data_IF_957684021918
#
_entry.id   IF_957684021918
#
_cell.length_a   1.000
_cell.length_b   1.000
_cell.length_c   1.000
_cell.angle_alpha   90.00
_cell.angle_beta   90.00
_cell.angle_gamma   90.00
#
_symmetry.space_group_name_H-M   'P 1'
#
loop_
_entity.id
_entity.type
_entity.pdbx_description
1 polymer ?
#
# COMPACT_ATOMS: atom_id res chain seq x y z
N UNK A 1 -16.72 -16.19 16.87
CA UNK A 1 -15.89 -15.93 15.53
C UNK A 1 -15.29 -14.94 15.66
N UNK A 2 -13.67 -15.77 15.91
CA UNK A 2 -12.29 -14.73 16.17
C UNK A 2 -11.29 -14.27 14.93
N UNK A 3 -11.37 -15.28 14.38
CA UNK A 3 -10.38 -15.39 12.98
C UNK A 3 -9.90 -14.51 12.02
N UNK A 4 -11.13 -13.17 11.67
CA UNK A 4 -10.84 -12.25 11.07
C UNK A 4 -9.98 -11.28 12.34
N UNK A 5 -9.81 -11.02 13.25
CA UNK A 5 -8.86 -9.49 13.63
C UNK A 5 -7.62 -10.60 13.28
N UNK A 6 -7.05 -11.59 14.32
CA UNK A 6 -5.53 -12.17 13.57
C UNK A 6 -5.19 -12.00 12.48
N UNK A 7 -6.02 -11.86 10.95
CA UNK A 7 -5.45 -11.72 9.41
C UNK A 7 -5.07 -10.36 9.73
N UNK A 8 -5.76 -9.30 10.14
CA UNK A 8 -5.73 -7.99 10.18
C UNK A 8 -4.16 -7.30 11.01
N UNK A 9 -3.94 -8.32 11.12
CA UNK A 9 -2.46 -7.38 12.26
C UNK A 9 -1.09 -7.06 11.36
N UNK A 10 -1.17 -8.48 10.58
CA UNK A 10 -0.15 -9.04 9.95
C UNK A 10 0.26 -7.84 8.14
N UNK A 11 -0.83 -7.68 7.91
CA UNK A 11 -0.90 -7.04 6.56
C UNK A 11 -0.88 -5.18 6.86
N UNK A 12 -1.68 -5.27 8.05
CA UNK A 12 -2.03 -3.52 8.72
C UNK A 12 -0.33 -3.38 8.90
N UNK A 13 0.78 -4.07 9.56
CA UNK A 13 2.06 -3.93 9.65
C UNK A 13 2.83 -3.68 8.51
N UNK A 14 2.67 -4.64 7.47
CA UNK A 14 3.31 -4.46 6.04
C UNK A 14 2.96 -2.89 5.20
N UNK A 15 1.47 -3.03 5.45
CA UNK A 15 1.05 -1.50 4.91
C UNK A 15 1.27 -0.71 5.52
N UNK A 16 1.23 -0.32 6.71
CA UNK A 16 1.79 0.93 7.46
C UNK A 16 2.47 2.09 6.73
N UNK A 17 3.61 1.90 5.95
CA UNK A 17 4.38 2.31 5.25
C UNK A 17 3.54 3.33 4.07
N UNK A 18 2.62 3.22 3.23
CA UNK A 18 1.73 3.28 2.33
C UNK A 18 0.10 3.90 3.56
N UNK A 19 0.24 3.96 4.37
CA UNK A 19 -0.79 4.42 5.66
C UNK A 19 -0.99 5.66 5.22
N UNK A 20 -0.29 6.83 4.94
CA UNK A 20 -0.58 8.26 4.91
C UNK A 20 -1.04 8.22 3.68
N UNK A 21 -1.01 7.37 2.63
CA UNK A 21 -1.95 7.74 1.41
C UNK A 21 -2.91 7.55 1.24
N UNK A 22 -3.65 5.53 1.73
CA UNK A 22 -4.87 5.32 2.09
C UNK A 22 -5.59 5.76 2.81
N UNK A 23 -5.17 5.93 4.04
CA UNK A 23 -5.51 5.94 5.35
C UNK A 23 -7.61 7.31 5.32
N UNK A 24 -6.43 7.89 4.43
CA UNK A 24 -7.72 9.43 3.95
C UNK A 24 -8.89 8.16 3.39
N UNK A 25 -10.12 9.01 4.32
CA UNK A 25 -11.52 8.34 4.04
C UNK A 25 -11.73 9.35 2.52
N UNK A 26 -11.35 9.86 1.99
CA UNK A 26 -11.91 10.60 0.70
C UNK A 26 -10.67 9.79 -0.37
N UNK A 27 -9.78 9.18 -0.01
CA UNK A 27 -8.59 8.33 -0.91
C UNK A 27 -9.87 7.02 -1.50
N UNK A 28 -10.36 7.07 -2.26
CA UNK A 28 -11.08 5.97 -3.25
C UNK A 28 -9.66 4.75 -3.90
N UNK A 29 -8.79 5.53 -4.56
CA UNK A 29 -7.75 4.77 -5.37
C UNK A 29 -6.29 4.98 -5.06
N UNK A 30 -5.56 4.59 -4.39
CA UNK A 30 -3.99 4.51 -4.54
C UNK A 30 -3.12 3.69 -5.41
N UNK A 31 -2.66 4.14 -6.28
CA UNK A 31 -1.66 3.56 -7.26
C UNK A 31 -0.28 3.73 -7.22
N UNK A 32 0.46 3.20 -7.70
CA UNK A 32 2.32 3.12 -7.74
C UNK A 32 2.57 2.52 -9.37
N UNK A 33 2.91 3.46 -9.97
CA UNK A 33 3.35 3.12 -11.11
C UNK A 33 4.66 2.68 -11.49
N UNK A 34 5.61 3.65 -10.81
CA UNK A 34 7.16 3.88 -10.96
C UNK A 34 7.52 4.47 -9.13
N UNK A 35 8.70 3.99 -8.72
CA UNK A 35 9.43 4.78 -7.95
C UNK A 35 8.98 6.15 -7.51
N UNK A 36 9.52 6.55 -5.97
CA UNK A 36 9.27 7.88 -5.75
C UNK A 36 8.34 8.93 -5.99
N UNK A 37 7.05 7.63 -6.62
CA UNK A 37 5.69 8.31 -6.35
C UNK A 37 4.38 7.79 -6.22
N UNK A 38 3.51 8.29 -5.83
CA UNK A 38 2.05 7.79 -5.98
C UNK A 38 0.78 8.41 -6.89
N UNK A 39 -0.08 8.14 -7.30
CA UNK A 39 -1.09 8.78 -7.56
C UNK A 39 -2.28 8.47 -6.88
N UNK A 40 -2.79 9.52 -6.52
CA UNK A 40 -4.34 9.13 -5.33
C UNK A 40 -5.52 9.86 -6.30
N UNK A 41 -6.60 8.73 -6.20
CA UNK A 41 -7.94 9.27 -6.59
C UNK A 41 -8.38 9.58 -5.52
N UNK A 42 -9.06 10.69 -4.90
CA UNK A 42 -10.43 11.23 -4.03
C UNK A 42 -10.94 12.20 -4.44
N UNK A 43 -12.18 11.69 -3.59
CA UNK A 43 -13.58 11.74 -4.05
C UNK A 43 -13.53 13.46 -3.88
N UNK A 44 -13.98 14.23 -5.16
CA UNK A 44 -14.28 15.88 -5.14
C UNK A 44 -12.99 16.03 -6.02
N UNK A 45 -12.10 15.57 -5.64
CA UNK A 45 -10.55 16.39 -5.73
C UNK A 45 -10.47 15.49 -7.38
N UNK A 46 -10.40 14.56 -7.55
CA UNK A 46 -9.82 13.62 -8.37
C UNK A 46 -8.27 12.83 -8.39
N UNK A 47 -7.93 12.90 -9.56
CA UNK A 47 -6.63 12.32 -10.02
C UNK A 47 -5.26 13.34 -8.93
N UNK A 48 -4.66 12.92 -8.38
CA UNK A 48 -3.09 13.98 -8.15
C UNK A 48 -1.93 12.97 -7.96
N UNK A 49 -0.94 13.60 -7.96
CA UNK A 49 0.47 12.83 -8.06
C UNK A 49 0.96 13.46 -7.18
N UNK A 50 1.66 12.61 -5.72
CA UNK A 50 2.06 12.71 -4.55
C UNK A 50 3.50 12.31 -5.09
N UNK A 51 4.12 13.16 -4.55
CA UNK A 51 6.28 12.77 -4.60
C UNK A 51 6.29 11.72 -3.22
N UNK A 52 7.04 10.49 -3.03
CA UNK A 52 7.19 9.83 -2.00
C UNK A 52 8.34 9.07 -2.15
N UNK A 53 8.86 9.76 -1.80
CA UNK A 53 10.65 9.49 -2.05
C UNK A 53 11.25 8.03 -1.46
N UNK A 54 10.32 7.92 -0.55
CA UNK A 54 10.91 6.85 0.34
C UNK A 54 10.19 5.46 -0.02
N UNK A 55 9.28 5.45 -1.22
CA UNK A 55 9.30 4.36 -2.22
C UNK A 55 9.89 4.21 -3.08
N UNK A 56 11.65 3.83 -3.05
CA UNK A 56 12.29 3.15 -3.33
C UNK A 56 11.91 1.61 -4.71
N UNK A 57 12.45 1.55 -5.60
CA UNK A 57 12.14 0.02 -5.70
C UNK A 57 12.26 -0.54 -4.99
N UNK A 58 13.52 -1.03 -4.09
CA UNK A 58 13.49 -1.42 -3.25
C UNK A 58 12.43 -2.13 -2.14
N UNK A 59 11.93 -0.74 -1.83
CA UNK A 59 10.73 -0.85 -0.68
C UNK A 59 9.72 -1.65 -1.54
N UNK A 60 9.20 -0.78 -2.49
CA UNK A 60 8.42 -1.63 -3.43
C UNK A 60 8.56 -3.08 -3.72
N UNK A 61 9.68 -3.28 -4.06
CA UNK A 61 9.82 -5.27 -3.59
C UNK A 61 9.61 -5.88 -2.64
N UNK A 62 9.72 -5.23 -1.66
CA UNK A 62 9.79 -5.55 0.16
C UNK A 62 8.36 -5.54 0.34
N UNK A 63 7.82 -5.23 -0.12
CA UNK A 63 6.29 -4.81 0.25
C UNK A 63 5.26 -6.19 -0.27
N UNK A 64 5.86 -6.20 -1.56
CA UNK A 64 5.94 -7.17 -2.82
C UNK A 64 5.79 -8.66 -2.07
N UNK A 65 6.74 -8.73 -1.61
CA UNK A 65 7.73 -10.09 -1.20
C UNK A 65 6.95 -10.53 0.17
N UNK A 66 6.59 -9.18 0.88
CA UNK A 66 6.54 -9.54 2.20
C UNK A 66 4.14 -9.75 1.72
N UNK A 67 3.96 -9.52 0.94
CA UNK A 67 2.29 -9.42 0.89
C UNK A 67 2.45 -10.96 0.18
N UNK A 68 3.24 -11.28 -1.05
CA UNK A 68 2.91 -12.72 -1.30
C UNK A 68 3.62 -13.48 -0.46
N UNK A 69 4.57 -13.69 0.38
CA UNK A 69 4.63 -14.69 1.35
C UNK A 69 3.66 -15.19 2.12
N UNK A 70 2.94 -13.26 3.00
CA UNK A 70 1.49 -13.90 3.60
C UNK A 70 0.49 -14.29 3.32
N UNK A 71 0.04 -14.47 1.72
CA UNK A 71 -0.71 -15.09 0.74
C UNK A 71 -0.13 -16.37 0.48
N UNK A 72 1.23 -16.63 1.03
CA UNK A 72 1.78 -17.75 0.59
C UNK A 72 2.21 -17.98 -1.04
N UNK A 73 2.23 -17.14 -1.71
CA UNK A 73 3.04 -16.93 -2.85
C UNK A 73 4.18 -16.63 -3.20
N UNK A 74 4.47 -16.90 -4.18
CA UNK A 74 6.37 -16.51 -4.65
C UNK A 74 6.15 -15.14 -5.43
N UNK A 75 7.46 -13.91 -5.02
CA UNK A 75 7.25 -12.92 -5.78
C UNK A 75 9.19 -13.21 -5.99
N UNK A 76 9.08 -13.47 -7.31
CA UNK A 76 10.38 -13.80 -8.43
C UNK A 76 10.82 -12.22 -9.18
#
# INVERSE_FOLDING_TARGET
MPVLIAMASAISTILRPLASFYDDPATIEMRITRPAQVILDRRGVGKTILPAPDLTLARIEDICRSLANHAGLRFD
#
